data_IF_415301108856
#
_entry.id   IF_415301108856
#
_cell.length_a   1.000
_cell.length_b   1.000
_cell.length_c   1.000
_cell.angle_alpha   90.00
_cell.angle_beta   90.00
_cell.angle_gamma   90.00
#
_symmetry.space_group_name_H-M   'P 1'
#
loop_
_entity.id
_entity.type
_entity.pdbx_description
1 polymer ?
#
# COMPACT_ATOMS: atom_id res chain seq x y z
N UNK A 1 -1.24 -11.46 15.73
CA UNK A 1 -1.15 -11.04 14.19
C UNK A 1 -2.91 -11.28 14.13
N UNK A 2 -3.79 -10.80 14.18
CA UNK A 2 -5.24 -11.07 13.76
C UNK A 2 -5.65 -11.32 12.59
N UNK A 3 -7.31 -12.05 12.70
CA UNK A 3 -7.33 -12.64 11.44
C UNK A 3 -7.31 -11.45 9.80
N UNK A 4 -7.74 -10.29 10.19
CA UNK A 4 -7.47 -9.38 9.16
C UNK A 4 -6.13 -9.13 8.57
N UNK A 5 -5.02 -8.96 9.58
CA UNK A 5 -3.79 -8.91 9.23
C UNK A 5 -3.07 -9.93 8.19
N UNK A 6 -3.53 -11.36 8.57
CA UNK A 6 -3.13 -12.32 8.05
C UNK A 6 -4.49 -12.52 6.73
N UNK A 7 -5.49 -12.28 6.18
CA UNK A 7 -6.25 -11.92 5.33
C UNK A 7 -5.08 -11.48 3.94
N UNK A 8 -4.94 -9.87 4.63
CA UNK A 8 -3.99 -8.58 3.76
C UNK A 8 -2.99 -9.43 3.53
N UNK A 9 -2.26 -9.87 4.34
CA UNK A 9 -1.02 -10.35 4.13
C UNK A 9 -0.86 -11.53 3.05
N UNK A 10 -1.60 -12.18 3.10
CA UNK A 10 -1.81 -13.73 2.41
C UNK A 10 -2.07 -13.49 1.29
N UNK A 11 -2.97 -12.30 0.93
CA UNK A 11 -3.58 -12.01 -0.66
C UNK A 11 -2.43 -11.40 -1.28
N UNK A 12 -1.48 -10.20 -0.49
CA UNK A 12 -0.60 -9.33 -0.59
C UNK A 12 0.75 -9.84 -1.16
N UNK A 13 0.75 -10.57 -0.45
CA UNK A 13 1.95 -11.71 -0.38
C UNK A 13 2.38 -12.49 -1.72
N UNK A 14 1.04 -12.97 -2.18
CA UNK A 14 0.84 -13.94 -3.43
C UNK A 14 1.02 -13.20 -4.86
N UNK A 15 1.06 -11.89 -4.59
CA UNK A 15 1.21 -11.07 -5.87
C UNK A 15 2.25 -11.05 -6.91
N UNK A 16 3.02 -11.54 -8.07
CA UNK A 16 4.02 -11.77 -8.24
C UNK A 16 5.12 -10.38 -8.00
N UNK A 17 6.50 -10.91 -7.49
CA UNK A 17 7.13 -9.83 -7.20
C UNK A 17 7.31 -8.94 -5.82
N UNK A 18 6.03 -9.66 -5.36
CA UNK A 18 6.13 -9.30 -3.86
C UNK A 18 6.73 -9.96 -2.81
N UNK A 19 7.71 -9.12 -2.03
CA UNK A 19 8.23 -9.36 -0.52
C UNK A 19 7.28 -8.61 0.56
N UNK A 20 7.42 -9.30 1.26
CA UNK A 20 7.09 -8.93 2.51
C UNK A 20 7.76 -9.30 3.93
N UNK A 21 7.95 -8.56 4.76
CA UNK A 21 9.04 -8.51 5.93
C UNK A 21 8.50 -7.57 7.19
N UNK A 22 9.29 -8.03 8.13
CA UNK A 22 8.79 -7.38 9.43
C UNK A 22 9.23 -5.71 9.25
N UNK A 23 8.35 -4.75 9.31
CA UNK A 23 8.51 -3.67 9.24
C UNK A 23 9.19 -3.24 10.95
N UNK A 24 9.63 -2.18 10.44
CA UNK A 24 10.99 -2.09 12.11
C UNK A 24 10.36 -1.17 13.00
N UNK A 25 9.39 -0.63 13.08
CA UNK A 25 7.85 -0.14 14.04
C UNK A 25 7.00 -0.57 14.14
N UNK A 26 7.35 -2.49 13.90
CA UNK A 26 6.13 -3.16 14.20
C UNK A 26 4.90 -3.51 13.10
N UNK A 27 4.54 -4.60 12.52
CA UNK A 27 3.90 -4.67 11.60
C UNK A 27 4.60 -5.57 10.33
N UNK A 28 4.14 -4.78 8.78
CA UNK A 28 4.93 -6.18 7.89
C UNK A 28 4.67 -4.77 6.65
N UNK A 29 5.91 -4.87 6.47
CA UNK A 29 5.71 -3.88 4.99
C UNK A 29 5.85 -5.32 3.65
N UNK A 30 5.29 -4.17 3.33
CA UNK A 30 5.46 -4.72 1.77
C UNK A 30 6.33 -4.57 0.20
N UNK A 31 7.38 -5.21 -0.01
CA UNK A 31 7.79 -4.14 -1.29
C UNK A 31 7.64 -4.89 -2.67
N UNK A 32 7.95 -4.01 -3.86
CA UNK A 32 8.42 -4.55 -5.15
C UNK A 32 9.67 -4.10 -5.60
N UNK A 33 10.81 -4.69 -5.76
CA UNK A 33 11.92 -4.16 -6.71
C UNK A 33 12.32 -3.48 -5.91
N UNK A 34 12.34 -3.51 -4.26
CA UNK A 34 12.86 -2.88 -3.51
C UNK A 34 11.99 -1.32 -3.22
N UNK A 35 10.90 -1.29 -3.53
CA UNK A 35 10.19 -0.14 -3.67
C UNK A 35 9.13 -0.60 -2.56
N UNK A 36 8.63 0.15 -1.96
CA UNK A 36 7.57 -0.07 -0.52
C UNK A 36 6.03 0.24 -1.44
N UNK A 37 5.63 -0.80 -1.12
CA UNK A 37 3.79 -0.79 -1.70
C UNK A 37 3.48 -0.11 -0.50
N UNK A 38 3.44 -0.53 0.12
CA UNK A 38 2.79 0.04 2.11
C UNK A 38 3.19 -0.76 2.87
N UNK A 39 2.51 -0.49 4.04
CA UNK A 39 2.67 -1.23 5.33
C UNK A 39 1.74 -1.33 6.08
N UNK A 40 1.52 -2.52 6.86
CA UNK A 40 0.14 -3.23 7.88
C UNK A 40 0.50 -2.77 9.25
N UNK A 41 0.02 -2.19 9.90
CA UNK A 41 -0.11 -1.93 11.37
C UNK A 41 -0.84 -3.33 12.15
N UNK A 42 -0.74 -4.55 12.04
CA UNK A 42 -1.66 -5.33 12.87
C UNK A 42 -2.94 -5.35 11.64
N UNK A 43 -4.14 -5.52 12.75
CA UNK A 43 -5.46 -5.85 12.28
C UNK A 43 -6.29 -3.75 11.80
N UNK A 44 -5.45 -2.86 12.41
CA UNK A 44 -5.97 -1.47 12.30
C UNK A 44 -5.34 -0.83 11.64
N UNK A 45 -4.12 -0.59 10.87
CA UNK A 45 -4.08 0.44 9.85
C UNK A 45 -3.28 0.04 8.82
N UNK A 46 -3.03 0.15 7.90
CA UNK A 46 -2.65 0.40 6.89
C UNK A 46 -1.75 1.89 6.13
N UNK A 47 -0.44 1.44 5.99
CA UNK A 47 0.22 3.34 5.49
C UNK A 47 0.83 2.79 3.55
N UNK A 48 0.54 3.45 2.98
CA UNK A 48 0.87 3.19 1.66
C UNK A 48 1.43 4.80 1.05
N UNK A 49 2.42 4.75 0.07
CA UNK A 49 3.00 6.08 -0.06
C UNK A 49 2.02 5.74 -1.56
N UNK A 50 2.03 7.26 -2.47
CA UNK A 50 1.66 7.42 -3.23
C UNK A 50 1.94 8.73 -3.98
N UNK A 51 1.86 8.95 -5.34
CA UNK A 51 2.04 10.48 -5.87
C UNK A 51 1.39 11.45 -5.37
N UNK A 52 1.64 11.95 -4.95
CA UNK A 52 1.04 13.67 -4.57
C UNK A 52 -0.57 14.00 -5.36
N UNK A 53 -0.60 13.58 -6.65
CA UNK A 53 -2.12 13.75 -7.38
C UNK A 53 -3.18 12.46 -6.93
N UNK A 54 -2.59 11.27 -6.79
CA UNK A 54 -2.95 10.15 -6.54
C UNK A 54 -3.70 10.42 -4.91
N UNK A 55 -2.41 10.56 -3.72
CA UNK A 55 -3.20 10.80 -3.23
C UNK A 55 -4.10 11.55 -2.59
N UNK A 56 -4.47 13.07 -3.13
CA UNK A 56 -5.25 14.16 -3.05
C UNK A 56 -7.08 13.49 -3.95
N UNK A 57 -6.79 12.75 -4.60
CA UNK A 57 -7.96 11.71 -5.51
C UNK A 57 -8.42 10.74 -3.59
N UNK A 58 -7.06 9.76 -3.60
CA UNK A 58 -7.81 9.08 -2.38
C UNK A 58 -8.87 9.72 -1.56
N UNK A 59 -7.96 10.65 -0.86
CA UNK A 59 -8.44 11.58 0.22
C UNK A 59 -9.54 12.44 0.27
N UNK A 60 -9.82 12.85 -1.71
CA UNK A 60 -10.45 13.56 -1.81
C UNK A 60 -11.88 12.45 -1.71
N UNK A 61 -12.42 11.57 -2.46
CA UNK A 61 -12.91 9.96 -2.40
C UNK A 61 -13.10 9.63 -1.18
N UNK A 62 -12.34 9.96 -0.34
CA UNK A 62 -12.66 9.11 1.48
C UNK A 62 -12.15 7.40 1.46
N UNK A 63 -11.40 7.39 0.18
CA UNK A 63 -11.13 6.10 0.35
C UNK A 63 -10.09 5.45 1.44
N UNK A 64 -9.12 6.96 1.51
CA UNK A 64 -7.95 6.82 2.75
C UNK A 64 -7.86 8.64 3.31
N UNK A 65 -7.67 8.79 4.66
CA UNK A 65 -7.11 9.75 5.24
C UNK A 65 -5.28 10.43 4.84
N UNK A 66 -4.92 11.35 5.10
CA UNK A 66 -3.39 11.76 5.10
C UNK A 66 -2.87 11.68 6.29
N UNK A 67 -1.48 10.86 6.28
CA UNK A 67 -0.96 10.24 6.67
C UNK A 67 -1.28 10.99 8.50
N UNK A 68 -0.78 10.01 8.99
CA UNK A 68 -1.22 10.05 10.66
C UNK A 68 -0.27 10.82 10.88
N UNK A 69 1.04 10.28 10.86
CA UNK A 69 2.46 11.41 11.05
C UNK A 69 2.79 12.65 10.49
N UNK A 70 2.14 12.14 8.89
CA UNK A 70 3.15 13.18 7.83
C UNK A 70 2.00 13.40 6.45
N UNK A 71 0.88 14.41 7.17
CA UNK A 71 -0.26 14.72 6.85
C UNK A 71 -0.37 15.60 5.26
N UNK A 72 0.92 15.70 5.27
CA UNK A 72 1.09 16.49 4.04
C UNK A 72 2.43 15.97 2.60
N UNK A 73 2.81 14.84 3.17
CA UNK A 73 3.53 13.83 2.26
C UNK A 73 2.76 12.98 1.19
N UNK A 74 3.04 12.26 0.60
CA UNK A 74 2.30 11.26 -0.09
C UNK A 74 2.21 10.15 0.24
N UNK A 75 2.19 9.86 1.51
CA UNK A 75 1.35 8.85 2.47
C UNK A 75 0.19 8.88 3.04
N UNK A 76 -0.84 7.61 2.55
CA UNK A 76 -1.80 7.80 3.30
C UNK A 76 -2.06 6.63 3.89
N UNK A 77 -3.01 7.08 4.80
CA UNK A 77 -4.04 6.21 6.56
C UNK A 77 -4.93 5.37 5.76
N UNK A 78 -5.20 4.50 6.23
CA UNK A 78 -6.26 3.55 5.68
C UNK A 78 -6.80 3.20 7.15
N UNK A 79 -7.94 3.51 7.93
CA UNK A 79 -8.15 2.84 9.24
C UNK A 79 -9.00 1.84 8.83
N UNK A 80 -8.85 0.30 9.57
CA UNK A 80 -9.47 -0.63 9.33
C UNK A 80 -10.18 -0.58 10.45
N UNK A 81 -11.94 -0.89 10.36
CA UNK A 81 -12.52 -0.73 11.39
C UNK A 81 -12.71 -2.46 11.40
N UNK A 82 -13.00 -3.32 10.60
CA UNK A 82 -13.13 -4.30 10.70
C UNK A 82 -13.62 -5.16 9.38
N UNK A 83 -13.39 -6.74 9.39
CA UNK A 83 -13.86 -7.39 7.97
C UNK A 83 -14.10 -6.65 6.98
N UNK A 84 -14.90 -6.01 7.19
CA UNK A 84 -15.84 -5.46 6.52
C UNK A 84 -14.97 -4.24 5.34
N UNK A 85 -13.76 -3.84 5.73
CA UNK A 85 -12.70 -3.07 5.19
C UNK A 85 -11.85 -3.66 4.55
N UNK A 86 -11.54 -4.76 4.57
CA UNK A 86 -10.49 -5.77 4.34
C UNK A 86 -10.36 -5.53 2.25
N UNK A 87 -11.58 -5.37 1.44
CA UNK A 87 -11.64 -5.32 0.08
C UNK A 87 -10.95 -3.87 -0.15
N UNK A 88 -11.51 -2.95 0.33
CA UNK A 88 -11.24 -1.92 0.07
C UNK A 88 -9.60 -1.51 0.80
N UNK A 89 -9.00 -2.07 1.80
CA UNK A 89 -7.60 -2.01 1.93
C UNK A 89 -6.42 -2.69 1.03
N UNK A 90 -7.13 -4.32 0.51
CA UNK A 90 -6.70 -4.94 -0.33
C UNK A 90 -6.17 -4.01 -1.95
N UNK A 91 -7.29 -3.26 -2.34
CA UNK A 91 -7.72 -2.73 -2.95
C UNK A 91 -6.31 -1.32 -2.97
N UNK A 92 -6.29 -0.63 -2.20
CA UNK A 92 -5.50 0.25 -2.46
C UNK A 92 -3.77 -0.35 -2.15
N UNK A 93 -4.05 -1.22 -2.10
CA UNK A 93 -2.08 -2.30 -1.94
C UNK A 93 -2.43 -2.22 -3.07
N UNK A 94 -3.01 -3.06 -3.87
CA UNK A 94 -3.16 -3.11 -5.41
C UNK A 94 -2.58 -2.47 -6.21
N UNK A 95 -3.64 -1.02 -5.69
CA UNK A 95 -3.55 0.11 -6.66
C UNK A 95 -1.79 0.67 -6.92
N UNK A 96 -1.55 0.29 -5.55
CA UNK A 96 0.12 1.06 -5.28
C UNK A 96 1.12 -0.20 -6.22
N UNK A 97 0.56 -1.44 -5.72
CA UNK A 97 1.30 -2.67 -6.82
C UNK A 97 1.56 -2.66 -8.09
N UNK A 98 0.14 -2.40 -8.39
CA UNK A 98 0.11 -1.95 -10.45
C UNK A 98 1.11 -1.02 -11.19
N UNK A 99 0.57 0.11 -10.31
CA UNK A 99 1.52 1.43 -10.48
C UNK A 99 2.98 1.07 -10.45
N UNK A 100 3.53 0.45 -9.23
CA UNK A 100 5.05 0.14 -9.05
C UNK A 100 5.53 -0.75 -10.41
N UNK A 101 4.62 -1.79 -10.77
CA UNK A 101 5.27 -2.71 -11.04
C UNK A 101 4.84 -2.63 -12.62
N UNK A 102 4.29 -1.68 -12.76
CA UNK A 102 4.67 -1.16 -14.30
C UNK A 102 5.62 0.35 -14.64
N UNK A 103 6.12 0.93 -13.34
CA UNK A 103 6.95 1.67 -13.78
C UNK A 103 8.23 0.45 -13.51
N UNK A 104 8.37 -0.61 -13.08
CA UNK A 104 9.27 -1.09 -13.36
C UNK A 104 9.43 -2.15 -14.85
N UNK A 105 8.71 -2.35 -15.23
CA UNK A 105 8.36 -3.40 -16.86
C UNK A 105 9.34 -2.65 -17.99
N UNK A 106 9.97 -3.72 -18.40
CA UNK A 106 11.05 -3.56 -19.67
C UNK A 106 9.90 -2.88 -21.17
N UNK A 107 10.53 -1.64 -21.47
CA UNK A 107 9.93 -1.08 -22.38
C UNK A 107 8.77 -0.31 -22.35
N UNK A 108 8.63 -0.27 -21.28
CA UNK A 108 7.33 0.65 -20.11
C UNK A 108 7.65 2.35 -21.04
N UNK A 109 6.96 3.26 -21.42
CA UNK A 109 7.56 4.53 -21.88
C UNK A 109 8.29 5.07 -20.84
N UNK A 110 7.47 5.21 -19.86
CA UNK A 110 7.94 5.82 -18.48
C UNK A 110 9.27 5.33 -18.08
N UNK A 111 9.41 4.37 -18.30
CA UNK A 111 10.99 3.99 -17.22
C UNK A 111 11.49 4.20 -18.41
N UNK A 112 11.66 4.30 -19.94
CA UNK A 112 12.66 4.08 -20.89
C UNK A 112 12.84 5.71 -20.98
N UNK A 113 11.93 6.64 -20.45
CA UNK A 113 12.78 7.96 -19.93
C UNK A 113 13.51 8.31 -18.97
N UNK A 114 13.58 7.80 -18.69
CA UNK A 114 14.69 8.36 -16.96
C UNK A 114 15.95 8.12 -17.65
#
# INVERSE_FOLDING_TARGET
MGAIARTIIDEVSSWPGVESQPHRFGGVEFTIDHREIGHLHGDRLADLPFPTRVREELVASGRARPHHVLPESGWVSRWIRGPEDVTDVIALFRLNYERLARIGQPGNPKSSQR
#
